data_IF_282531919670
#
_entry.id   IF_282531919670
#
_cell.length_a   1.000
_cell.length_b   1.000
_cell.length_c   1.000
_cell.angle_alpha   90.00
_cell.angle_beta   90.00
_cell.angle_gamma   90.00
#
_symmetry.space_group_name_H-M   'P 1'
#
loop_
_entity.id
_entity.type
_entity.pdbx_description
1 polymer ?
#
# COMPACT_ATOMS: atom_id res chain seq x y z
N UNK A 1 -9.17 17.80 -3.32
CA UNK A 1 -8.32 17.96 -2.15
C UNK A 1 -6.75 17.88 -2.52
N UNK A 2 -5.82 18.69 -1.89
CA UNK A 2 -4.29 19.24 -2.20
C UNK A 2 -3.92 18.99 -0.85
N UNK A 3 -3.54 18.38 -0.59
CA UNK A 3 -2.48 17.01 0.66
C UNK A 3 -1.12 17.82 -0.03
N UNK A 4 -0.02 18.48 0.76
CA UNK A 4 0.82 18.72 0.62
C UNK A 4 2.29 17.16 0.35
N UNK A 5 2.28 16.56 -0.41
CA UNK A 5 2.88 15.58 -0.67
C UNK A 5 2.42 14.25 -0.88
N UNK A 6 1.03 14.71 -1.04
CA UNK A 6 -0.04 13.22 -0.97
C UNK A 6 -0.40 12.80 0.55
N UNK A 7 -0.45 13.27 1.70
CA UNK A 7 -0.92 12.80 2.79
C UNK A 7 -2.03 12.94 3.10
N UNK A 8 -3.04 12.40 3.12
CA UNK A 8 -4.87 12.44 3.15
C UNK A 8 -4.97 13.14 5.07
N UNK A 9 -4.42 12.79 5.67
CA UNK A 9 -4.90 13.43 7.29
C UNK A 9 -3.92 13.90 7.82
N UNK A 10 -2.67 14.07 7.55
CA UNK A 10 -1.84 14.51 8.54
C UNK A 10 -0.29 15.60 7.10
N UNK A 11 -0.81 15.76 6.06
CA UNK A 11 -0.37 16.50 5.06
C UNK A 11 -1.18 18.38 5.19
N UNK A 12 -0.12 19.17 5.23
CA UNK A 12 -0.93 20.72 4.73
C UNK A 12 -1.60 20.86 3.70
N UNK A 13 -2.01 21.81 3.71
CA UNK A 13 -2.70 22.27 2.40
C UNK A 13 -1.43 22.49 1.01
N UNK A 14 -1.45 22.08 -0.36
CA UNK A 14 -0.56 22.42 -1.39
C UNK A 14 -1.47 24.13 -1.63
N UNK A 15 -0.98 24.97 -0.90
CA UNK A 15 -1.29 26.41 -1.80
C UNK A 15 -0.92 26.67 -2.74
N UNK A 16 -1.19 27.83 -3.15
CA UNK A 16 -0.83 28.12 -4.97
C UNK A 16 0.43 28.12 -5.25
N UNK A 17 0.90 27.43 -6.04
CA UNK A 17 2.61 27.40 -6.65
C UNK A 17 2.33 28.21 -7.89
N UNK A 18 3.30 28.78 -7.62
CA UNK A 18 4.25 29.72 -8.66
C UNK A 18 4.05 29.42 -9.58
N UNK A 19 3.39 29.22 -10.80
CA UNK A 19 3.92 28.62 -12.47
C UNK A 19 2.72 28.00 -12.57
N UNK A 20 1.44 28.73 -12.57
CA UNK A 20 -0.28 28.76 -13.40
C UNK A 20 -0.55 27.39 -13.65
N UNK A 21 0.48 26.20 -12.72
CA UNK A 21 -0.20 24.88 -12.28
C UNK A 21 -1.49 24.81 -11.79
N UNK A 22 -2.54 24.13 -12.61
CA UNK A 22 -3.88 23.68 -11.60
C UNK A 22 -4.62 22.27 -11.50
N UNK A 23 -3.42 21.84 -10.09
CA UNK A 23 -3.53 20.82 -9.43
C UNK A 23 -4.93 20.12 -8.73
N UNK A 24 -5.49 20.93 -8.91
CA UNK A 24 -7.32 20.81 -8.03
C UNK A 24 -7.61 20.04 -10.02
N UNK A 25 -7.60 20.70 -10.97
CA UNK A 25 -8.13 20.49 -12.00
C UNK A 25 -7.59 18.77 -12.62
N UNK A 26 -6.21 19.11 -12.54
CA UNK A 26 -5.27 18.21 -12.86
C UNK A 26 -6.01 16.74 -12.09
N UNK A 27 -6.29 16.57 -10.56
CA UNK A 27 -6.66 15.54 -9.67
C UNK A 27 -7.81 15.53 -10.59
N UNK A 28 -9.11 15.86 -10.64
CA UNK A 28 -10.23 15.82 -10.82
C UNK A 28 -10.59 15.07 -12.34
N UNK A 29 -9.33 15.64 -13.18
CA UNK A 29 -9.79 14.82 -14.68
C UNK A 29 -8.96 13.64 -14.28
N UNK A 30 -7.94 13.85 -13.55
CA UNK A 30 -7.12 12.09 -13.57
C UNK A 30 -8.17 10.98 -12.86
N UNK A 31 -9.09 11.37 -11.90
CA UNK A 31 -10.37 10.58 -11.11
C UNK A 31 -11.22 10.29 -12.32
N UNK A 32 -12.17 11.35 -13.10
CA UNK A 32 -12.40 10.92 -14.08
C UNK A 32 -12.27 9.79 -15.35
N UNK A 33 -11.40 10.07 -15.46
CA UNK A 33 -10.78 9.00 -16.69
C UNK A 33 -10.80 7.54 -15.86
N UNK A 34 -10.60 7.70 -14.41
CA UNK A 34 -10.58 6.24 -13.90
C UNK A 34 -12.22 5.36 -13.56
N UNK A 35 -12.95 6.79 -13.53
CA UNK A 35 -14.24 6.52 -12.81
C UNK A 35 -14.63 4.87 -13.08
N UNK A 36 -14.78 4.90 -14.82
CA UNK A 36 -14.96 3.91 -15.58
C UNK A 36 -14.65 2.09 -15.62
N UNK A 37 -13.18 2.64 -15.17
CA UNK A 37 -12.49 1.36 -14.92
C UNK A 37 -12.60 1.14 -13.24
N UNK A 38 -14.07 1.48 -12.56
CA UNK A 38 -13.78 0.80 -11.23
C UNK A 38 -15.31 0.60 -10.81
N UNK A 39 -16.01 0.49 -12.14
CA UNK A 39 -17.47 0.02 -12.02
C UNK A 39 -17.64 -1.19 -11.05
N UNK A 40 -17.07 -1.97 -11.19
CA UNK A 40 -16.70 -3.61 -10.97
C UNK A 40 -16.24 -3.28 -9.87
N UNK A 41 -15.56 -2.87 -9.31
CA UNK A 41 -14.40 -2.95 -7.89
C UNK A 41 -15.88 -2.24 -6.57
N UNK A 42 -15.47 -2.99 -5.75
CA UNK A 42 -16.37 -3.65 -4.40
C UNK A 42 -15.08 -2.61 -3.05
N UNK A 43 -15.45 -1.75 -2.71
CA UNK A 43 -15.05 -1.06 -2.27
C UNK A 43 -15.47 -1.16 0.14
N UNK A 44 -14.04 -2.10 0.79
CA UNK A 44 -14.94 -2.12 2.07
C UNK A 44 -13.34 -1.37 3.00
N UNK A 45 -14.44 -1.20 3.98
CA UNK A 45 -13.09 -0.71 4.83
C UNK A 45 -13.65 -1.31 6.55
N UNK A 46 -13.17 -1.99 6.45
CA UNK A 46 -12.67 -3.42 7.80
C UNK A 46 -11.62 -4.08 8.03
N UNK A 47 -11.34 -4.98 9.25
CA UNK A 47 -10.09 -5.47 9.55
C UNK A 47 -9.57 -6.64 8.32
N UNK A 48 -8.58 -7.01 7.83
CA UNK A 48 -8.40 -8.12 6.69
C UNK A 48 -8.97 -8.89 6.55
N UNK A 49 -8.96 -9.47 7.99
CA UNK A 49 -9.31 -10.83 8.36
C UNK A 49 -10.96 -11.47 8.38
N UNK A 50 -11.57 -9.58 8.09
CA UNK A 50 -12.81 -9.88 8.01
C UNK A 50 -13.82 -10.19 6.51
N UNK A 51 -13.16 -9.86 5.79
CA UNK A 51 -13.10 -9.62 3.95
C UNK A 51 -13.67 -11.40 3.44
N UNK A 52 -14.77 -10.79 2.80
CA UNK A 52 -15.37 -12.11 2.02
C UNK A 52 -14.49 -12.14 0.69
N UNK A 53 -13.71 -13.21 0.73
CA UNK A 53 -12.55 -13.34 -0.67
C UNK A 53 -12.90 -14.67 -1.24
N UNK A 54 -13.79 -14.47 -2.62
CA UNK A 54 -13.33 -15.49 -3.77
C UNK A 54 -12.77 -16.30 -3.78
N UNK A 55 -13.28 -17.36 -4.17
CA UNK A 55 -12.10 -18.83 -3.79
C UNK A 55 -11.27 -18.66 -5.26
N UNK A 56 -9.99 -19.01 -5.07
CA UNK A 56 -9.13 -19.26 -6.26
C UNK A 56 -8.43 -17.95 -6.37
N UNK A 57 -8.61 -16.93 -5.55
CA UNK A 57 -8.15 -15.33 -5.84
C UNK A 57 -6.81 -14.90 -5.59
N UNK A 58 -6.18 -14.16 -6.42
CA UNK A 58 -4.93 -13.93 -6.10
C UNK A 58 -5.39 -12.65 -5.25
N UNK A 59 -4.62 -12.19 -4.29
CA UNK A 59 -4.62 -11.35 -2.90
C UNK A 59 -2.98 -10.46 -3.09
N UNK A 60 -3.37 -9.56 -3.03
CA UNK A 60 -2.65 -8.39 -2.92
C UNK A 60 -2.28 -7.43 -1.56
N UNK A 61 -1.08 -7.72 -0.77
CA UNK A 61 -1.25 -6.81 0.82
C UNK A 61 0.18 -6.28 0.66
N UNK A 62 -0.34 -5.09 0.95
CA UNK A 62 0.43 -3.72 0.91
C UNK A 62 0.46 -3.18 2.44
N UNK A 63 1.05 -3.86 3.47
CA UNK A 63 0.69 -3.65 4.64
C UNK A 63 1.72 -2.54 5.45
N UNK A 64 1.67 -2.18 6.77
CA UNK A 64 2.27 -1.23 7.14
C UNK A 64 3.53 -1.78 7.57
N UNK A 65 4.27 -1.44 6.90
CA UNK A 65 5.90 -2.20 6.70
C UNK A 65 6.74 -2.19 8.41
N UNK A 66 6.75 -3.30 8.83
CA UNK A 66 7.51 -3.89 10.32
C UNK A 66 8.75 -3.00 10.34
N UNK A 67 9.01 -1.81 11.20
CA UNK A 67 9.91 -1.06 11.69
C UNK A 67 10.14 0.42 10.60
N UNK A 68 8.72 0.56 10.32
CA UNK A 68 8.80 1.95 9.80
C UNK A 68 8.06 2.77 10.70
N UNK A 69 8.14 4.07 10.15
CA UNK A 69 7.37 4.95 10.68
C UNK A 69 5.96 4.88 10.86
N UNK A 70 5.28 4.07 11.70
CA UNK A 70 3.69 3.95 11.74
C UNK A 70 2.92 4.84 12.01
N UNK A 71 1.81 5.14 10.88
CA UNK A 71 0.53 6.36 11.35
C UNK A 71 -0.31 5.93 12.37
N UNK A 72 -0.98 6.94 12.98
CA UNK A 72 -2.01 6.51 14.31
C UNK A 72 -3.05 5.39 14.18
N UNK A 73 -3.41 5.15 12.70
CA UNK A 73 -4.05 3.82 12.78
C UNK A 73 -3.30 2.58 12.19
N UNK A 74 -2.14 2.38 12.45
CA UNK A 74 -1.17 1.05 11.92
C UNK A 74 -0.46 0.64 13.54
N UNK A 75 -0.65 1.71 14.56
CA UNK A 75 0.63 1.44 15.74
C UNK A 75 0.53 -0.33 16.42
N UNK A 76 -0.31 -0.73 15.81
CA UNK A 76 -0.74 -2.08 16.31
C UNK A 76 -0.94 -3.22 15.50
N UNK A 77 -0.09 -3.32 14.30
CA UNK A 77 -0.49 -4.15 13.09
C UNK A 77 0.24 -5.19 13.81
N UNK A 78 -0.69 -6.54 14.00
CA UNK A 78 -0.20 -8.23 14.00
C UNK A 78 0.82 -8.94 12.98
N UNK A 79 2.24 -8.49 13.32
CA UNK A 79 2.48 -8.89 11.78
C UNK A 79 2.70 -10.61 12.18
N UNK A 80 2.64 -11.28 12.44
CA UNK A 80 2.80 -12.36 12.84
C UNK A 80 1.57 -13.33 12.83
N UNK A 81 0.38 -12.98 13.49
CA UNK A 81 -1.34 -13.01 13.18
C UNK A 81 -1.12 -13.22 11.70
N UNK A 82 -0.98 -11.52 10.97
CA UNK A 82 -0.62 -11.69 9.50
C UNK A 82 -0.27 -12.62 8.58
N UNK A 83 0.70 -13.14 8.88
CA UNK A 83 1.63 -14.09 7.88
C UNK A 83 0.89 -15.39 8.64
N UNK A 84 0.41 -15.73 9.31
CA UNK A 84 -0.39 -16.97 9.49
C UNK A 84 -1.79 -16.72 8.65
N UNK A 85 -2.37 -15.88 9.02
CA UNK A 85 -3.28 -15.25 7.58
C UNK A 85 -3.03 -15.58 6.12
N UNK A 86 -1.91 -15.14 5.78
CA UNK A 86 -1.88 -15.51 4.31
C UNK A 86 -1.39 -16.99 4.10
N UNK A 87 -0.78 -17.73 5.46
CA UNK A 87 -0.57 -19.13 4.86
C UNK A 87 -1.88 -19.76 5.20
N UNK A 88 -3.01 -19.48 6.18
CA UNK A 88 -4.08 -19.86 5.85
C UNK A 88 -5.10 -19.91 4.46
N UNK A 89 -4.78 -18.66 4.03
CA UNK A 89 -5.12 -18.28 2.36
C UNK A 89 -4.77 -18.83 1.45
N UNK A 90 -3.22 -19.09 1.32
CA UNK A 90 -2.77 -20.13 0.70
C UNK A 90 -3.19 -21.79 0.75
N UNK A 91 -3.59 -22.07 1.58
CA UNK A 91 -4.16 -23.83 2.36
C UNK A 91 -5.82 -23.63 1.23
N UNK A 92 -6.80 -22.42 1.56
CA UNK A 92 -7.38 -22.32 0.96
C UNK A 92 -7.77 -22.09 -0.53
N UNK A 93 -6.28 -22.04 -1.54
CA UNK A 93 -6.06 -22.40 -2.58
C UNK A 93 -5.97 -21.05 -3.44
N UNK A 94 -5.56 -19.94 -2.41
CA UNK A 94 -5.19 -18.66 -3.11
C UNK A 94 -3.68 -18.54 -3.21
N UNK A 95 -3.62 -17.65 -3.88
CA UNK A 95 -2.24 -17.09 -4.50
C UNK A 95 -2.44 -15.74 -3.68
N UNK A 96 -1.22 -15.64 -2.88
CA UNK A 96 -1.09 -14.72 -2.14
C UNK A 96 0.97 -13.93 -2.63
N UNK A 97 0.80 -12.24 -2.31
CA UNK A 97 1.81 -11.58 -2.58
C UNK A 97 1.66 -10.25 -1.88
N UNK A 98 2.95 -10.51 -1.12
CA UNK A 98 3.21 -9.34 -0.10
C UNK A 98 4.22 -8.32 -0.17
N UNK A 99 3.94 -7.27 -0.47
CA UNK A 99 4.88 -6.26 -0.58
C UNK A 99 5.28 -5.85 1.04
N UNK A 100 6.61 -6.61 1.47
CA UNK A 100 7.25 -5.63 2.77
C UNK A 100 8.94 -5.39 2.51
N UNK A 101 9.34 -5.41 3.43
CA UNK A 101 11.06 -5.30 3.60
C UNK A 101 11.61 -6.87 3.84
N UNK A 102 11.36 -7.35 4.70
CA UNK A 102 11.27 -8.98 5.24
C UNK A 102 9.71 -9.94 5.41
N UNK A 103 10.07 -10.99 5.32
CA UNK A 103 9.24 -12.00 5.54
C UNK A 103 10.12 -13.45 6.01
N UNK A 104 9.05 -14.14 6.87
CA UNK A 104 9.66 -15.41 7.12
C UNK A 104 10.56 -16.46 5.92
N UNK A 105 11.31 -16.70 5.97
CA UNK A 105 12.70 -17.55 5.51
C UNK A 105 12.24 -18.87 4.62
N UNK A 106 10.77 -19.33 4.95
CA UNK A 106 9.93 -20.18 3.95
C UNK A 106 9.23 -19.64 3.01
N UNK A 107 9.40 -18.18 3.07
CA UNK A 107 8.57 -17.08 2.12
C UNK A 107 9.19 -16.93 0.80
N UNK A 108 8.89 -17.48 -0.46
CA UNK A 108 9.92 -16.74 -1.91
C UNK A 108 9.67 -15.40 -1.65
N UNK A 109 10.40 -14.79 -2.01
CA UNK A 109 11.05 -13.33 -2.28
C UNK A 109 11.52 -13.69 -4.38
N UNK A 110 9.87 -13.05 -4.98
CA UNK A 110 9.97 -13.27 -6.10
C UNK A 110 10.39 -11.78 -7.07
N UNK A 111 10.58 -10.83 -6.43
CA UNK A 111 10.83 -9.40 -6.79
C UNK A 111 11.38 -8.45 -5.97
N UNK A 112 12.64 -8.32 -6.35
CA UNK A 112 13.55 -6.97 -5.11
C UNK A 112 14.06 -6.03 -6.24
N UNK A 113 14.02 -4.80 -5.41
CA UNK A 113 14.47 -3.28 -6.28
C UNK A 113 15.26 -2.47 -5.31
N UNK A 114 16.63 -2.18 -5.35
CA UNK A 114 16.75 -1.01 -4.47
C UNK A 114 16.12 0.30 -5.19
N UNK A 115 15.60 1.02 -4.63
CA UNK A 115 14.91 2.37 -4.73
C UNK A 115 15.74 3.47 -3.97
N UNK A 116 15.75 4.64 -4.61
CA UNK A 116 16.02 6.19 -3.94
C UNK A 116 15.07 6.70 -3.04
N UNK A 117 14.99 6.49 -1.97
CA UNK A 117 14.20 7.58 -0.75
C UNK A 117 14.78 8.68 -0.95
N UNK A 118 13.88 9.89 -1.63
CA UNK A 118 14.15 11.15 -1.07
C UNK A 118 13.00 12.20 -0.30
N UNK A 119 12.11 11.07 0.24
CA UNK A 119 11.13 11.80 1.60
C UNK A 119 11.45 12.79 2.18
N UNK A 120 12.81 11.93 2.96
CA UNK A 120 13.00 13.30 3.88
C UNK A 120 14.55 14.74 2.93
N UNK A 121 14.16 15.57 3.07
CA UNK A 121 14.87 16.46 2.32
C UNK A 121 16.27 16.94 2.57
N UNK A 122 16.48 15.92 3.57
CA UNK A 122 18.21 16.16 3.82
C UNK A 122 18.61 15.10 4.10
N UNK A 123 18.03 13.50 4.50
CA UNK A 123 18.49 12.25 4.29
C UNK A 123 17.94 11.40 2.90
N UNK A 124 18.82 11.15 2.35
CA UNK A 124 18.03 10.08 1.09
C UNK A 124 18.95 9.11 1.99
N UNK A 125 17.92 7.85 1.58
CA UNK A 125 18.23 6.22 1.57
C UNK A 125 17.96 5.35 0.33
N UNK A 126 18.45 4.16 0.37
CA UNK A 126 17.95 3.48 -0.54
C UNK A 126 17.56 2.27 0.31
N UNK A 127 16.11 2.34 0.49
CA UNK A 127 15.91 1.09 0.84
C UNK A 127 15.61 -0.49 -0.33
N UNK A 128 15.50 -1.57 0.08
CA UNK A 128 15.42 -2.54 -1.10
C UNK A 128 13.98 -2.69 -0.89
N UNK A 129 12.56 -2.54 -1.85
CA UNK A 129 11.76 -3.33 -2.10
C UNK A 129 11.62 -4.18 -2.71
N UNK A 130 10.68 -5.51 -2.19
CA UNK A 130 10.73 -6.40 -1.86
C UNK A 130 8.91 -7.31 -2.09
N UNK A 131 9.34 -8.25 -3.36
CA UNK A 131 7.81 -8.43 -3.03
C UNK A 131 7.58 -10.29 -2.83
N UNK A 132 6.70 -10.81 -1.88
CA UNK A 132 7.15 -12.48 -1.81
C UNK A 132 5.79 -12.96 -2.13
N UNK A 133 5.92 -13.57 -2.52
CA UNK A 133 5.14 -14.89 -2.79
C UNK A 133 4.29 -15.87 -1.99
N UNK A 134 3.35 -16.42 -1.86
CA UNK A 134 2.86 -17.34 -0.73
C UNK A 134 2.19 -18.62 -1.30
#
# INVERSE_FOLDING_TARGET
MTSFNGRFFDGGYSGTISGGRNYITEQINNVEKQISKLQSVRFFSCDYSKMDIPDGSIIYCDIPYKGTKQYHVSRQFDYDRFWQWCLSKKEQGHTVFVSEYNAPDEIECVWSKEITNSLNTTITYKPVEKLFRI
#
